data_IF_584458598948
#
_entry.id   IF_584458598948
#
_cell.length_a   1.000
_cell.length_b   1.000
_cell.length_c   1.000
_cell.angle_alpha   90.00
_cell.angle_beta   90.00
_cell.angle_gamma   90.00
#
_symmetry.space_group_name_H-M   'P 1'
#
loop_
_entity.id
_entity.type
_entity.pdbx_description
1 polymer ?
#
# COMPACT_ATOMS: atom_id res chain seq x y z
N UNK A 1 -17.20 4.13 7.80
CA UNK A 1 -16.45 5.28 6.72
C UNK A 1 -16.48 4.11 5.85
N UNK A 2 -16.21 4.06 4.57
CA UNK A 2 -15.72 2.83 3.41
C UNK A 2 -15.57 3.83 2.67
N UNK A 3 -15.16 3.65 1.98
CA UNK A 3 -14.22 4.38 0.73
C UNK A 3 -13.94 3.61 -0.44
N UNK A 4 -14.58 3.67 -1.83
CA UNK A 4 -14.21 2.68 -3.38
C UNK A 4 -13.22 3.44 -3.80
N UNK A 5 -12.39 3.09 -4.64
CA UNK A 5 -11.49 3.58 -5.70
C UNK A 5 -11.14 3.16 -6.89
N UNK A 6 -11.11 3.40 -7.84
CA UNK A 6 -11.04 2.51 -8.88
C UNK A 6 -9.82 3.29 -9.49
N UNK A 7 -8.54 2.38 -9.60
CA UNK A 7 -7.18 3.27 -10.15
C UNK A 7 -6.90 1.52 -11.49
N UNK A 8 -6.55 2.77 -12.52
CA UNK A 8 -5.40 1.99 -13.75
C UNK A 8 -4.06 2.71 -13.71
N UNK A 9 -3.21 2.14 -13.34
CA UNK A 9 -2.02 2.14 -13.94
C UNK A 9 -1.15 2.11 -15.55
N UNK A 10 -0.95 2.64 -16.34
CA UNK A 10 -0.06 2.19 -17.70
C UNK A 10 1.49 2.71 -17.01
N UNK A 11 2.41 2.16 -17.67
CA UNK A 11 3.67 2.11 -16.97
C UNK A 11 4.46 1.61 -17.66
N UNK A 12 5.49 1.82 -18.67
CA UNK A 12 6.53 2.18 -19.18
C UNK A 12 7.65 1.51 -18.74
N UNK A 13 8.70 0.29 -19.19
CA UNK A 13 9.43 -0.11 -18.81
C UNK A 13 11.22 0.63 -19.30
N UNK A 14 11.57 1.07 -18.02
CA UNK A 14 12.89 2.21 -18.59
C UNK A 14 13.82 1.14 -18.77
N UNK A 15 14.78 1.41 -19.92
CA UNK A 15 16.37 0.13 -19.69
C UNK A 15 16.77 0.41 -18.87
N UNK A 16 17.85 -0.82 -18.38
CA UNK A 16 18.66 -0.73 -17.21
C UNK A 16 19.74 0.30 -17.37
N UNK A 17 20.57 0.27 -19.07
CA UNK A 17 21.50 0.78 -18.98
C UNK A 17 21.35 1.75 -19.99
N UNK A 18 19.91 2.55 -20.12
CA UNK A 18 20.25 4.16 -20.08
C UNK A 18 18.67 4.27 -19.38
N UNK A 19 18.55 5.13 -18.24
CA UNK A 19 18.02 5.60 -17.41
C UNK A 19 17.21 6.71 -18.13
N UNK A 20 17.37 7.38 -19.39
CA UNK A 20 16.75 8.59 -19.75
C UNK A 20 15.82 8.12 -20.80
N UNK A 21 16.09 7.26 -21.39
CA UNK A 21 15.31 5.95 -22.77
C UNK A 21 13.90 5.46 -21.88
N UNK A 22 13.03 5.15 -22.93
CA UNK A 22 12.27 4.40 -22.54
C UNK A 22 11.70 3.18 -24.00
N UNK A 23 11.54 2.21 -23.24
CA UNK A 23 11.60 1.09 -24.21
C UNK A 23 9.81 1.66 -24.59
N UNK A 24 9.21 1.89 -25.94
CA UNK A 24 8.12 2.38 -26.51
C UNK A 24 7.13 0.70 -26.60
N UNK A 25 8.33 -0.19 -26.46
CA UNK A 25 7.34 -1.75 -26.66
C UNK A 25 7.25 -2.56 -25.57
N UNK A 26 7.18 -1.61 -24.19
CA UNK A 26 7.35 -2.61 -22.77
C UNK A 26 6.73 -1.89 -22.24
N UNK A 27 4.85 -1.64 -22.03
CA UNK A 27 3.75 -1.46 -21.71
C UNK A 27 3.27 -2.25 -20.93
N UNK A 28 3.13 -2.06 -19.38
CA UNK A 28 2.55 -2.52 -17.94
C UNK A 28 1.02 -2.00 -17.79
N UNK A 29 0.12 -2.73 -18.11
CA UNK A 29 -1.07 -2.44 -17.62
C UNK A 29 -1.79 -3.17 -16.06
N UNK A 30 -1.92 -2.12 -14.61
CA UNK A 30 -2.52 -2.43 -13.94
C UNK A 30 -3.98 -1.87 -13.71
N UNK A 31 -5.00 -2.66 -13.44
CA UNK A 31 -6.00 -2.46 -13.16
C UNK A 31 -6.78 -2.80 -11.98
N UNK A 32 -7.08 -1.79 -10.74
CA UNK A 32 -7.81 -2.25 -9.50
C UNK A 32 -8.67 -1.62 -9.26
N UNK A 33 -9.98 -2.44 -8.44
CA UNK A 33 -10.86 -1.53 -7.58
C UNK A 33 -9.96 -2.28 -6.15
N UNK A 34 -10.25 -0.69 -5.20
CA UNK A 34 -9.74 -0.69 -3.77
C UNK A 34 -10.87 -0.57 -2.79
N UNK A 35 -11.01 -1.03 -1.71
CA UNK A 35 -11.73 -0.72 -0.89
C UNK A 35 -11.35 -0.82 0.51
N UNK A 36 -11.63 0.61 1.20
CA UNK A 36 -11.31 0.85 2.54
C UNK A 36 -12.36 0.87 3.21
N UNK A 37 -12.19 0.20 4.66
CA UNK A 37 -13.21 0.42 5.56
C UNK A 37 -12.38 0.44 6.91
N UNK A 38 -13.10 1.04 7.85
CA UNK A 38 -12.60 1.52 9.62
C UNK A 38 -13.69 0.30 10.23
N UNK A 39 -12.50 -0.97 10.58
CA UNK A 39 -13.45 -2.14 11.27
C UNK A 39 -13.43 -1.58 12.34
N UNK A 40 -12.66 -0.91 13.27
CA UNK A 40 -12.76 -0.48 15.11
C UNK A 40 -12.59 0.38 14.86
N UNK A 41 -14.08 1.23 15.25
CA UNK A 41 -13.13 2.77 15.75
C UNK A 41 -12.95 2.53 17.07
N UNK A 42 -12.85 2.04 17.90
CA UNK A 42 -12.55 2.19 19.52
C UNK A 42 -11.17 2.01 19.77
N UNK A 43 -10.45 0.84 18.59
CA UNK A 43 -9.10 0.29 18.73
C UNK A 43 -8.20 0.80 17.24
N UNK A 44 -9.25 1.50 16.56
CA UNK A 44 -8.62 2.40 14.78
C UNK A 44 -8.00 0.94 14.54
N UNK A 45 -8.52 0.14 13.44
CA UNK A 45 -8.36 -0.92 13.14
C UNK A 45 -9.13 -0.62 11.98
N UNK A 46 -8.50 -0.45 10.74
CA UNK A 46 -8.50 -0.55 9.25
C UNK A 46 -8.39 -2.30 8.64
N UNK A 47 -9.34 -2.05 7.21
CA UNK A 47 -9.12 -3.08 6.36
C UNK A 47 -9.01 -2.09 5.58
N UNK A 48 -8.12 -2.84 4.55
CA UNK A 48 -7.96 -2.33 2.78
C UNK A 48 -8.29 -4.12 1.83
N UNK A 49 -8.83 -3.78 0.97
CA UNK A 49 -8.82 -4.75 -0.08
C UNK A 49 -9.09 -3.59 -1.63
N UNK A 50 -7.92 -4.67 -2.29
CA UNK A 50 -7.03 -4.09 -3.38
C UNK A 50 -7.59 -5.43 -4.51
N UNK A 51 -8.07 -5.06 -5.54
CA UNK A 51 -8.63 -6.82 -6.30
C UNK A 51 -8.72 -6.05 -7.90
N UNK A 52 -7.67 -7.14 -9.06
CA UNK A 52 -7.42 -6.48 -10.12
C UNK A 52 -6.52 -7.15 -10.69
N UNK A 53 -5.85 -6.63 -11.54
CA UNK A 53 -5.02 -6.88 -12.66
C UNK A 53 -3.31 -6.14 -11.89
N UNK A 54 -2.69 -7.33 -11.54
CA UNK A 54 -1.38 -6.63 -11.12
C UNK A 54 -0.04 -6.51 -11.99
N UNK A 55 0.87 -6.21 -12.39
CA UNK A 55 2.05 -5.98 -13.41
C UNK A 55 2.69 -6.94 -14.10
N UNK A 56 2.67 -7.88 -13.41
CA UNK A 56 3.00 -9.08 -14.07
C UNK A 56 2.07 -10.02 -15.00
N UNK A 57 0.91 -9.32 -14.84
CA UNK A 57 -0.57 -9.59 -15.58
C UNK A 57 -1.31 -10.71 -14.86
N UNK A 58 -1.26 -11.07 -14.20
CA UNK A 58 -1.92 -12.03 -12.57
C UNK A 58 -2.78 -11.37 -11.77
N UNK A 59 -4.16 -11.80 -11.65
CA UNK A 59 -5.36 -11.79 -11.28
C UNK A 59 -5.76 -11.87 -10.28
N UNK A 60 -5.92 -10.82 -9.12
CA UNK A 60 -6.05 -11.86 -7.69
C UNK A 60 -6.71 -10.20 -6.84
N UNK A 61 -6.58 -10.88 -5.42
CA UNK A 61 -6.74 -9.62 -4.73
C UNK A 61 -5.68 -9.54 -3.17
N UNK A 62 -5.58 -8.38 -2.93
CA UNK A 62 -4.59 -8.00 -1.73
C UNK A 62 -5.33 -7.76 -0.99
N UNK A 63 -5.40 -8.19 0.57
CA UNK A 63 -5.80 -7.95 1.88
C UNK A 63 -5.09 -6.86 2.44
N UNK A 64 -5.12 -5.59 3.08
CA UNK A 64 -4.14 -5.57 4.03
C UNK A 64 -5.48 -4.95 5.45
N UNK A 65 -4.62 -5.42 6.63
CA UNK A 65 -4.88 -4.99 7.92
C UNK A 65 -3.93 -4.08 8.72
N UNK A 66 -4.71 -2.95 9.37
CA UNK A 66 -3.44 -2.04 9.93
C UNK A 66 -4.29 -1.73 11.27
N UNK A 67 -3.24 -1.49 12.13
CA UNK A 67 -4.00 -0.23 13.24
C UNK A 67 -3.26 0.26 13.37
N UNK A 68 -3.38 1.68 13.37
CA UNK A 68 -2.66 3.16 14.01
C UNK A 68 -3.35 3.21 15.81
N UNK A 69 -1.78 3.34 15.91
CA UNK A 69 -1.55 3.87 17.79
C UNK A 69 -1.27 5.62 17.69
N UNK A 70 -1.20 5.89 18.72
CA UNK A 70 -0.95 7.79 18.70
C UNK A 70 0.76 7.62 17.73
N UNK A 71 1.32 7.14 18.02
CA UNK A 71 2.90 7.17 17.57
C UNK A 71 3.50 6.15 16.45
N UNK A 72 2.46 5.32 15.78
CA UNK A 72 2.83 4.52 14.82
C UNK A 72 1.62 3.92 14.20
N UNK A 73 1.64 3.15 13.01
CA UNK A 73 1.08 2.20 12.73
C UNK A 73 1.73 1.27 12.34
N UNK A 74 1.48 -0.11 12.48
CA UNK A 74 1.52 -1.35 12.48
C UNK A 74 0.39 -1.84 11.20
N UNK A 75 0.86 -2.77 10.60
CA UNK A 75 -0.14 -3.18 9.57
C UNK A 75 0.51 -5.01 8.74
N UNK A 76 -0.58 -5.54 8.51
CA UNK A 76 0.30 -6.92 7.72
C UNK A 76 -0.71 -6.93 6.33
N UNK A 77 -0.33 -7.58 5.17
CA UNK A 77 -1.02 -7.96 4.05
C UNK A 77 -0.49 -9.28 3.65
N UNK A 78 -1.77 -9.60 2.89
CA UNK A 78 -1.15 -10.88 1.88
C UNK A 78 -2.50 -10.53 0.58
N UNK A 79 -1.33 -11.46 -0.11
CA UNK A 79 -1.75 -10.93 -1.73
C UNK A 79 -1.96 -12.45 -2.43
N UNK A 80 -3.22 -12.46 -2.93
CA UNK A 80 -3.86 -13.88 -3.33
C UNK A 80 -3.82 -13.69 -5.04
N UNK A 81 -3.30 -14.25 -6.03
CA UNK A 81 -2.91 -14.44 -7.03
C UNK A 81 -3.60 -15.98 -8.04
N UNK A 82 -3.52 -15.26 -9.21
CA UNK A 82 -3.94 -16.71 -10.20
C UNK A 82 -2.17 -16.92 -10.49
N UNK A 83 -1.12 -17.10 -10.20
CA UNK A 83 -0.17 -17.25 -10.41
C UNK A 83 0.17 -18.37 -10.63
N UNK A 84 0.03 -19.25 -10.71
CA UNK A 84 -0.50 -20.72 -11.37
C UNK A 84 -0.64 -20.72 -12.89
N UNK A 85 -1.18 -19.66 -13.23
CA UNK A 85 -1.60 -19.58 -14.72
C UNK A 85 -0.44 -18.98 -15.75
N UNK A 86 0.12 -17.88 -14.40
CA UNK A 86 0.31 -16.77 -15.17
C UNK A 86 2.32 -16.91 -15.24
N UNK A 87 2.68 -17.60 -14.42
CA UNK A 87 3.89 -18.06 -14.30
C UNK A 87 4.50 -19.36 -14.42
N UNK A 88 5.79 -19.43 -15.29
CA UNK A 88 6.48 -20.64 -15.25
C UNK A 88 7.10 -21.13 -14.14
N UNK A 89 7.54 -20.35 -13.41
CA UNK A 89 8.70 -20.79 -12.66
C UNK A 89 7.75 -21.54 -11.33
N UNK A 90 8.45 -22.46 -10.72
CA UNK A 90 8.09 -23.41 -10.29
C UNK A 90 7.74 -22.28 -8.56
N UNK A 91 8.83 -21.42 -8.22
CA UNK A 91 9.00 -20.41 -7.04
C UNK A 91 7.99 -19.66 -7.48
N UNK A 92 7.35 -18.90 -8.46
CA UNK A 92 6.32 -17.84 -8.30
C UNK A 92 5.01 -18.60 -8.36
N UNK A 93 4.81 -20.23 -9.05
CA UNK A 93 3.48 -20.50 -9.09
C UNK A 93 3.27 -21.27 -7.72
N UNK A 94 1.81 -20.80 -7.58
CA UNK A 94 0.65 -20.45 -6.78
C UNK A 94 1.88 -20.14 -5.17
N UNK A 95 2.61 -18.80 -5.59
CA UNK A 95 2.89 -18.01 -4.54
C UNK A 95 1.78 -17.13 -3.88
N UNK A 96 1.78 -17.07 -2.54
CA UNK A 96 1.46 -15.94 -1.60
C UNK A 96 1.86 -14.93 -1.32
N UNK A 97 1.92 -13.85 -1.99
CA UNK A 97 2.45 -12.74 -1.56
C UNK A 97 2.22 -12.34 -0.23
N UNK A 98 2.89 -11.94 0.94
CA UNK A 98 2.55 -11.78 2.37
C UNK A 98 3.87 -10.83 2.95
N UNK A 99 3.28 -10.27 4.01
CA UNK A 99 4.42 -9.03 4.50
C UNK A 99 3.77 -8.21 5.84
N UNK A 100 4.88 -7.78 6.90
CA UNK A 100 4.14 -6.32 7.76
C UNK A 100 4.96 -5.57 7.75
N UNK A 101 4.35 -4.20 7.95
CA UNK A 101 5.09 -2.90 7.91
C UNK A 101 4.73 -2.55 9.20
N UNK A 102 5.78 -1.33 9.23
CA UNK A 102 5.65 -0.42 10.25
C UNK A 102 5.67 0.90 9.79
N UNK A 103 5.00 2.09 10.27
CA UNK A 103 4.82 3.55 9.80
C UNK A 103 5.11 4.49 11.03
N UNK A 104 5.97 5.26 10.98
CA UNK A 104 6.26 5.80 12.04
C UNK A 104 6.74 7.49 11.46
N UNK A 105 5.47 8.64 11.93
CA UNK A 105 5.87 9.46 11.74
C UNK A 105 7.15 10.35 12.09
N UNK A 106 8.03 11.20 11.37
CA UNK A 106 8.86 11.49 11.56
C UNK A 106 9.18 12.60 12.87
N UNK A 107 8.26 13.28 12.98
CA UNK A 107 7.64 14.26 14.13
C UNK A 107 8.08 13.49 15.53
N UNK A 108 7.28 12.13 15.32
CA UNK A 108 7.86 11.18 16.81
C UNK A 108 9.05 11.17 17.14
N UNK A 109 9.91 10.95 16.29
CA UNK A 109 11.57 11.04 16.82
C UNK A 109 12.20 12.57 16.29
N UNK A 110 11.87 13.20 15.78
CA UNK A 110 12.57 14.62 15.86
C UNK A 110 11.90 15.67 16.89
N UNK A 111 12.72 16.56 17.54
CA UNK A 111 11.52 17.41 18.15
C UNK A 111 11.35 18.59 16.83
N UNK A 112 11.19 18.65 15.81
CA UNK A 112 11.34 19.63 14.37
C UNK A 112 9.65 18.63 14.27
N UNK A 113 8.53 20.10 13.93
CA UNK A 113 7.46 19.35 13.20
C UNK A 113 7.50 19.26 11.57
N UNK A 114 7.76 17.71 11.36
CA UNK A 114 8.37 17.49 9.96
C UNK A 114 6.79 16.51 9.65
N UNK A 115 6.55 17.02 8.22
CA UNK A 115 5.40 16.81 7.72
C UNK A 115 5.96 15.26 6.74
N UNK A 116 5.85 14.05 7.56
CA UNK A 116 6.66 12.81 6.26
C UNK A 116 6.65 11.62 7.59
N UNK A 117 6.73 10.35 7.03
CA UNK A 117 6.73 9.10 8.05
C UNK A 117 7.99 8.40 7.24
N UNK A 118 8.14 7.43 8.46
CA UNK A 118 9.49 6.84 8.06
C UNK A 118 8.55 4.97 8.10
N UNK A 119 8.44 4.70 6.86
CA UNK A 119 8.25 3.11 6.64
C UNK A 119 9.09 2.37 6.66
N UNK A 120 9.09 1.29 6.94
CA UNK A 120 9.52 -0.31 6.88
C UNK A 120 8.92 -1.04 7.05
N UNK A 121 9.07 -1.88 5.80
CA UNK A 121 8.04 -3.25 5.52
C UNK A 121 9.05 -4.53 5.43
N UNK A 122 9.04 -5.12 6.12
CA UNK A 122 9.32 -6.47 6.21
C UNK A 122 8.50 -7.44 4.89
N UNK A 123 9.27 -7.69 4.22
CA UNK A 123 8.08 -8.72 2.83
C UNK A 123 8.99 -9.76 2.87
N UNK A 124 8.54 -10.74 2.33
CA UNK A 124 9.44 -11.90 1.83
C UNK A 124 10.37 -11.53 0.74
N UNK A 125 11.19 -12.07 0.38
CA UNK A 125 12.05 -12.19 -0.89
C UNK A 125 11.45 -11.64 -1.89
N UNK A 126 11.27 -10.44 -2.68
CA UNK A 126 10.72 -10.16 -4.24
C UNK A 126 10.23 -11.19 -5.28
N UNK A 127 9.23 -11.90 -5.31
CA UNK A 127 9.05 -12.57 -6.44
C UNK A 127 7.62 -11.53 -7.05
N UNK A 128 7.38 -11.88 -8.22
CA UNK A 128 6.63 -10.69 -9.22
C UNK A 128 5.44 -10.97 -8.85
N UNK A 129 4.86 -11.95 -8.16
CA UNK A 129 3.73 -12.11 -7.42
C UNK A 129 2.62 -11.15 -6.69
N UNK A 130 1.68 -10.35 -7.41
CA UNK A 130 0.81 -9.41 -7.10
C UNK A 130 1.87 -8.37 -6.71
N UNK A 131 2.72 -8.07 -7.71
CA UNK A 131 3.28 -6.65 -7.53
C UNK A 131 2.42 -5.63 -8.21
N UNK A 132 2.57 -4.00 -7.54
CA UNK A 132 1.93 -3.68 -8.29
C UNK A 132 3.45 -2.07 -8.33
N UNK A 133 2.91 -1.22 -9.08
CA UNK A 133 3.74 0.22 -9.13
C UNK A 133 3.45 1.00 -7.66
N UNK A 134 4.81 1.28 -7.50
CA UNK A 134 5.03 1.99 -6.39
C UNK A 134 4.41 3.40 -6.37
N UNK A 135 3.84 4.55 -5.60
CA UNK A 135 3.52 6.24 -6.01
C UNK A 135 2.47 6.57 -6.30
N UNK A 136 1.68 5.27 -6.53
CA UNK A 136 0.12 5.98 -6.73
C UNK A 136 -0.33 6.13 -5.72
N UNK A 137 -1.03 7.57 -5.95
CA UNK A 137 -1.94 8.17 -4.73
C UNK A 137 -2.74 7.05 -4.24
N UNK A 138 -2.48 6.06 -2.90
CA UNK A 138 -3.04 5.06 -1.98
C UNK A 138 -4.22 6.83 -1.20
N UNK A 139 -5.23 6.57 -1.72
CA UNK A 139 -6.28 7.67 -0.87
C UNK A 139 -5.82 6.98 0.88
N UNK A 140 -5.24 5.90 1.42
CA UNK A 140 -5.59 5.46 2.57
C UNK A 140 -4.49 6.02 3.36
N UNK A 141 -3.40 6.22 2.73
CA UNK A 141 -2.44 7.29 3.63
C UNK A 141 -3.25 8.57 3.55
N UNK A 142 -3.61 9.40 2.58
CA UNK A 142 -4.34 10.20 2.56
C UNK A 142 -5.51 10.16 3.93
N UNK A 143 -6.46 9.80 3.88
CA UNK A 143 -7.24 9.98 5.05
C UNK A 143 -6.51 9.19 6.32
N UNK A 144 -5.36 8.63 6.04
CA UNK A 144 -4.78 8.11 7.62
C UNK A 144 -3.94 9.59 7.82
N UNK A 145 -3.35 10.18 7.02
CA UNK A 145 -2.83 11.69 7.45
C UNK A 145 -3.34 12.57 8.26
N UNK A 146 -2.42 13.47 8.35
CA UNK A 146 -2.97 14.59 10.14
C UNK A 146 -4.13 15.19 9.23
N UNK A 147 -4.45 14.89 8.14
CA UNK A 147 -6.34 15.78 7.63
C UNK A 147 -7.31 14.45 8.36
N UNK A 148 -6.77 13.38 8.90
CA UNK A 148 -8.28 12.62 9.73
C UNK A 148 -9.06 13.45 10.77
N UNK A 149 -10.07 13.09 10.59
CA UNK A 149 -11.42 13.91 12.10
C UNK A 149 -10.46 12.99 13.25
N UNK A 150 -10.05 11.91 13.04
CA UNK A 150 -9.49 11.12 14.86
C UNK A 150 -8.50 12.13 15.15
N UNK A 151 -7.36 12.37 14.12
CA UNK A 151 -6.34 12.96 14.63
C UNK A 151 -6.64 14.54 14.82
N UNK A 152 -7.30 15.23 14.24
CA UNK A 152 -7.94 16.63 14.65
C UNK A 152 -9.22 16.53 15.69
N UNK A 153 -9.56 15.64 16.46
CA UNK A 153 -10.44 15.26 17.14
C UNK A 153 -9.17 14.81 18.67
N UNK A 154 -8.55 14.44 18.19
CA UNK A 154 -7.46 14.08 19.20
C UNK A 154 -6.05 15.42 19.64
N UNK A 155 -5.89 16.01 18.47
CA UNK A 155 -5.16 17.50 18.69
C UNK A 155 -5.90 18.61 19.30
N UNK A 156 -7.31 18.59 19.12
CA UNK A 156 -8.46 19.98 19.56
C UNK A 156 -7.89 19.72 21.16
N UNK A 157 -7.98 18.79 22.12
CA UNK A 157 -7.02 18.82 23.35
C UNK A 157 -6.32 19.56 23.55
N UNK A 158 -5.76 19.33 22.70
CA UNK A 158 -3.30 20.08 23.05
C UNK A 158 -3.76 21.55 22.45
N UNK A 159 -4.82 22.04 21.83
CA UNK A 159 -4.90 23.51 21.84
C UNK A 159 -5.77 23.95 22.78
N UNK A 160 -6.40 23.56 23.47
CA UNK A 160 -7.08 24.04 24.68
C UNK A 160 -6.82 23.94 26.43
N UNK A 161 -5.20 23.40 26.17
CA UNK A 161 -4.66 23.93 27.48
C UNK A 161 -3.42 24.96 27.02
#
# INVERSE_FOLDING_TARGET
>A
MYVILVEYQYLYKRPVDDMFSIYDDLTYDAKFINAYMLLSDKYNIHLGVKAGEFLAGDKGARFDILRTYRSFTIGAYTTFTNSEEVFTSEENRNYIDKGVYIRIPIDTVSKQKYKGSLSYTLTPWTRDVGQFAGGSMSLYPMNNSENNIQLMKKNIHSITE
#
